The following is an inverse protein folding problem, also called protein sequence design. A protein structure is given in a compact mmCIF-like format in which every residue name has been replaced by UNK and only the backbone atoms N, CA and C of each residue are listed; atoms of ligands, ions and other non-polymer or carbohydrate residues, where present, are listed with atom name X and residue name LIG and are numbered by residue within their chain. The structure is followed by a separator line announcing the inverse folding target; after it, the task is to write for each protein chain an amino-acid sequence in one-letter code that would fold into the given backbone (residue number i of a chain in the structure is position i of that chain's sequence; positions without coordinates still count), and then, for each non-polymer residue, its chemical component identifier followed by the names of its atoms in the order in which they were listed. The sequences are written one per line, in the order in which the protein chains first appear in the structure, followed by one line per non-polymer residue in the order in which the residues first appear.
data_IF_254809367979
#
_entry.id   IF_254809367979
#
_cell.length_a   1.000
_cell.length_b   1.000
_cell.length_c   1.000
_cell.angle_alpha   90.00
_cell.angle_beta   90.00
_cell.angle_gamma   90.00
#
_symmetry.space_group_name_H-M   'P 1'
#
loop_
_entity.id
_entity.type
_entity.pdbx_description
1 polymer ?
#
# COMPACT_ATOMS: atom_id res chain seq x y z
N UNK A 1 15.50 -12.02 31.59
CA UNK A 1 15.36 -10.97 30.16
C UNK A 1 14.71 -12.95 29.31
N UNK A 2 13.35 -12.39 28.54
CA UNK A 2 12.61 -13.20 28.13
C UNK A 2 13.04 -13.45 26.70
N UNK A 3 14.16 -14.11 26.51
CA UNK A 3 13.97 -13.70 24.83
C UNK A 3 13.22 -14.15 23.69
N UNK A 4 12.28 -14.99 24.15
CA UNK A 4 10.74 -15.10 22.74
C UNK A 4 10.15 -13.93 22.85
N UNK A 5 10.47 -13.08 23.83
CA UNK A 5 9.86 -11.69 23.64
C UNK A 5 10.35 -10.35 22.82
N UNK A 6 11.62 -10.62 22.66
CA UNK A 6 12.00 -10.07 22.06
C UNK A 6 11.96 -9.71 20.49
N UNK A 7 11.78 -9.08 19.33
CA UNK A 7 11.91 -8.70 18.32
C UNK A 7 11.98 -7.59 17.48
N UNK A 8 12.59 -8.04 16.27
CA UNK A 8 12.95 -7.01 15.25
C UNK A 8 13.27 -7.83 14.03
N UNK A 9 12.46 -6.93 12.83
CA UNK A 9 12.21 -7.20 12.06
C UNK A 9 12.97 -6.37 10.59
N UNK A 10 14.25 -6.51 10.73
CA UNK A 10 15.18 -5.90 9.33
C UNK A 10 14.23 -5.19 7.98
N UNK A 11 14.27 -4.23 7.50
CA UNK A 11 13.41 -3.42 6.17
C UNK A 11 11.65 -4.23 6.94
N UNK A 12 11.24 -3.28 7.63
CA UNK A 12 9.83 -3.06 7.94
C UNK A 12 9.69 -1.96 9.04
N UNK A 13 8.49 -1.55 9.55
CA UNK A 13 8.39 -0.90 10.04
C UNK A 13 9.25 -0.46 11.66
N UNK A 14 10.11 -1.70 12.00
CA UNK A 14 11.21 -1.98 12.75
C UNK A 14 12.25 -1.21 12.35
N UNK A 15 12.57 -0.95 10.86
CA UNK A 15 13.81 -0.34 10.59
C UNK A 15 13.46 -0.04 9.14
N UNK A 16 13.48 1.74 8.94
CA UNK A 16 12.82 2.06 8.36
C UNK A 16 13.87 3.49 7.71
N UNK A 17 14.06 4.16 6.06
CA UNK A 17 14.59 5.45 6.38
C UNK A 17 13.46 6.49 6.64
N UNK A 18 14.02 7.52 7.70
CA UNK A 18 13.33 8.56 7.60
C UNK A 18 13.77 10.07 6.56
N UNK A 19 14.89 10.02 5.96
CA UNK A 19 15.91 10.70 5.13
C UNK A 19 16.72 9.84 4.80
N UNK A 20 17.34 11.16 3.54
CA UNK A 20 18.67 10.58 3.13
C UNK A 20 19.97 9.51 4.04
N UNK A 21 20.74 10.21 5.21
CA UNK A 21 21.03 9.42 5.71
C UNK A 21 20.69 9.01 7.61
N UNK A 22 18.99 9.32 7.76
CA UNK A 22 18.69 8.80 9.08
C UNK A 22 17.82 7.30 9.25
N UNK A 23 18.28 6.71 9.64
CA UNK A 23 17.59 4.98 9.61
C UNK A 23 16.71 5.32 11.40
N UNK A 24 15.61 4.79 11.79
CA UNK A 24 14.71 4.37 12.71
C UNK A 24 15.28 2.82 13.11
N UNK A 25 15.49 2.24 14.21
CA UNK A 25 15.65 1.00 14.31
C UNK A 25 14.71 1.20 15.21
N UNK A 26 14.05 -0.08 16.04
CA UNK A 26 13.10 -0.05 16.88
C UNK A 26 13.24 -2.00 17.18
N UNK A 27 13.53 -1.97 18.31
CA UNK A 27 13.27 -3.08 19.22
C UNK A 27 11.72 -3.35 20.05
N UNK A 28 11.08 -4.47 19.60
CA UNK A 28 10.01 -4.68 21.10
C UNK A 28 10.94 -5.52 22.12
N UNK A 29 10.35 -5.62 23.25
CA UNK A 29 11.29 -6.51 24.17
C UNK A 29 9.61 -6.45 25.19
N UNK A 30 9.39 -7.97 26.26
CA UNK A 30 9.05 -7.93 26.86
C UNK A 30 8.53 -6.71 28.20
N UNK A 31 7.40 -6.64 28.90
CA UNK A 31 7.45 -5.26 29.52
C UNK A 31 8.13 -5.58 30.95
N UNK A 32 8.70 -4.31 31.05
CA UNK A 32 9.37 -4.21 32.08
C UNK A 32 11.03 -5.69 32.30
N UNK A 33 11.10 -6.37 31.06
CA UNK A 33 12.17 -6.99 31.02
C UNK A 33 13.58 -6.69 31.04
N UNK A 34 13.79 -5.21 30.36
CA UNK A 34 15.04 -5.13 30.18
C UNK A 34 15.23 -3.65 30.37
N UNK A 35 16.48 -3.49 30.92
CA UNK A 35 16.97 -2.10 31.68
C UNK A 35 17.25 -1.18 30.40
N UNK A 36 18.00 -1.68 29.24
CA UNK A 36 18.54 -0.99 27.86
C UNK A 36 19.10 -1.75 26.99
N UNK A 37 18.72 -1.43 25.94
CA UNK A 37 19.41 -1.67 24.56
C UNK A 37 20.00 -0.55 23.64
N UNK A 38 21.09 -1.40 23.08
CA UNK A 38 21.82 -0.18 22.55
C UNK A 38 21.70 -0.65 20.87
N UNK A 39 21.72 -0.09 20.13
CA UNK A 39 22.34 -0.30 18.55
C UNK A 39 23.77 -0.49 17.89
N UNK A 40 24.35 -1.43 17.59
CA UNK A 40 25.89 -0.91 17.26
C UNK A 40 25.56 -1.29 15.71
N UNK A 41 26.02 -0.31 15.10
CA UNK A 41 26.14 -0.31 13.58
C UNK A 41 27.18 0.63 12.66
N UNK A 42 27.44 0.04 11.15
CA UNK A 42 29.04 0.00 10.97
C UNK A 42 28.86 -0.03 9.27
N UNK A 43 29.81 0.16 8.46
CA UNK A 43 29.68 -0.13 6.91
C UNK A 43 29.62 -1.21 6.51
N UNK A 44 28.61 -1.51 5.84
CA UNK A 44 28.84 -3.32 5.26
C UNK A 44 29.84 -3.50 4.53
N UNK A 45 30.23 -2.86 3.78
CA UNK A 45 31.21 -2.96 3.05
C UNK A 45 32.85 -2.56 3.30
N UNK A 46 32.83 -1.79 4.44
CA UNK A 46 34.17 -1.47 4.95
C UNK A 46 35.33 -2.87 4.98
N UNK A 47 36.67 -2.40 4.64
CA UNK A 47 37.88 -3.60 4.13
C UNK A 47 37.95 -4.11 5.74
N UNK A 48 37.62 -3.57 6.53
CA UNK A 48 38.40 -3.75 8.17
C UNK A 48 37.23 -5.13 8.27
N UNK A 49 37.98 -6.27 9.28
CA UNK A 49 37.28 -6.98 9.51
C UNK A 49 38.14 -7.56 11.59
N UNK A 50 37.38 -7.27 12.18
CA UNK A 50 35.82 -6.77 12.66
C UNK A 50 35.32 -5.60 12.05
N UNK A 51 34.32 -5.16 11.25
CA UNK A 51 33.70 -4.17 11.33
C UNK A 51 33.74 -2.93 12.60
N UNK A 52 34.52 -1.58 11.65
CA UNK A 52 34.02 -0.62 12.66
C UNK A 52 32.41 -0.07 12.94
N UNK A 53 32.17 -0.29 14.51
CA UNK A 53 31.04 -0.60 14.37
C UNK A 53 30.91 0.96 15.36
N UNK A 54 29.88 2.21 15.13
CA UNK A 54 29.26 3.12 16.27
C UNK A 54 28.88 2.63 17.27
N UNK A 55 28.03 3.26 18.13
CA UNK A 55 27.03 2.66 19.33
C UNK A 55 26.28 4.03 19.45
N UNK A 56 24.68 3.52 19.19
CA UNK A 56 23.78 4.21 19.87
C UNK A 56 22.49 3.37 20.70
N UNK A 57 22.52 4.11 21.53
CA UNK A 57 21.76 3.93 22.97
C UNK A 57 20.20 3.81 22.83
N UNK A 58 19.21 3.16 23.08
CA UNK A 58 18.18 3.18 22.47
C UNK A 58 17.72 4.01 23.64
N UNK A 59 15.95 4.18 23.32
CA UNK A 59 15.36 4.81 24.16
C UNK A 59 13.87 4.37 24.22
N UNK A 60 13.31 4.12 25.43
CA UNK A 60 11.54 3.42 25.50
C UNK A 60 11.13 4.54 24.72
N UNK A 61 10.63 4.35 23.88
CA UNK A 61 8.96 4.94 23.13
C UNK A 61 7.70 4.94 23.53
N UNK A 62 7.14 3.73 24.24
CA UNK A 62 6.38 3.40 24.36
C UNK A 62 5.75 1.87 24.92
N UNK A 63 4.96 1.51 25.64
CA UNK A 63 4.40 0.37 26.65
C UNK A 63 3.02 0.16 26.29
N UNK A 64 2.73 -0.76 25.81
CA UNK A 64 1.35 -1.34 26.26
C UNK A 64 1.54 -2.40 27.56
N UNK A 65 0.49 -3.53 27.11
CA UNK A 65 -0.21 -4.38 28.49
C UNK A 65 1.43 -5.17 28.56
N UNK A 66 1.82 -5.54 27.55
CA UNK A 66 2.31 -6.96 27.29
C UNK A 66 4.03 -6.76 26.89
N UNK A 67 4.49 -5.57 26.36
CA UNK A 67 5.60 -5.09 25.49
C UNK A 67 5.90 -3.68 26.07
N UNK A 68 7.32 -3.18 25.75
CA UNK A 68 7.96 -2.40 26.12
C UNK A 68 9.00 -1.90 24.46
N UNK A 69 8.54 -1.06 23.93
CA UNK A 69 9.13 -0.33 22.80
C UNK A 69 10.21 0.06 22.83
N UNK A 70 10.78 0.67 21.97
CA UNK A 70 12.42 0.58 22.40
C UNK A 70 12.72 1.34 21.11
N UNK A 71 13.71 2.49 20.40
CA UNK A 71 14.00 3.20 19.17
C UNK A 71 15.17 4.07 19.57
N UNK A 72 15.98 4.01 18.36
CA UNK A 72 17.32 4.83 17.99
C UNK A 72 17.15 5.30 16.82
N UNK A 73 17.42 6.54 16.43
CA UNK A 73 17.67 6.94 15.09
C UNK A 73 19.26 7.10 15.28
N UNK A 74 19.54 6.22 13.72
CA UNK A 74 21.01 5.91 13.60
C UNK A 74 21.08 7.55 12.35
N UNK A 75 22.10 8.14 12.09
CA UNK A 75 22.69 9.06 11.25
C UNK A 75 23.64 8.14 10.51
N UNK A 76 23.79 7.80 9.61
CA UNK A 76 24.81 7.53 8.52
C UNK A 76 25.13 8.31 7.62
N UNK A 77 26.66 8.16 7.38
CA UNK A 77 27.44 8.58 6.58
C UNK A 77 27.10 7.58 4.93
N UNK A 78 27.14 6.04 5.59
CA UNK A 78 26.97 4.98 4.83
C UNK A 78 25.61 4.77 4.02
N UNK A 79 25.80 4.68 2.87
CA UNK A 79 24.80 4.06 1.81
C UNK A 79 24.10 2.05 2.19
N UNK A 80 25.23 1.81 2.88
CA UNK A 80 24.99 0.08 3.29
C UNK A 80 25.14 -0.10 4.78
N UNK A 81 24.36 0.02 5.69
CA UNK A 81 24.33 -0.28 7.20
C UNK A 81 24.13 -1.59 7.22
N UNK A 82 25.34 -2.18 8.55
CA UNK A 82 25.00 -3.38 9.29
C UNK A 82 24.81 -3.12 10.58
N UNK A 83 24.12 -3.83 11.59
CA UNK A 83 23.70 -3.62 12.60
C UNK A 83 23.33 -4.79 13.43
N UNK A 84 23.54 -4.53 15.11
CA UNK A 84 23.35 -5.54 15.91
C UNK A 84 22.67 -4.82 17.47
N UNK A 85 21.95 -5.61 18.00
CA UNK A 85 21.72 -5.13 19.41
C UNK A 85 22.57 -5.54 20.99
N UNK A 86 22.95 -4.65 21.54
CA UNK A 86 23.27 -5.02 22.70
C UNK A 86 22.24 -4.91 23.87
N UNK A 87 21.73 -6.01 24.37
CA UNK A 87 20.57 -5.97 25.42
C UNK A 87 21.27 -6.07 27.04
N UNK A 88 20.61 -5.21 27.85
CA UNK A 88 21.17 -5.84 29.40
C UNK A 88 20.00 -5.33 29.74
N UNK A 89 19.55 -7.02 30.86
CA UNK A 89 17.93 -6.83 31.56
C UNK A 89 18.44 -6.21 32.55
N UNK A 90 17.24 -6.22 33.34
CA UNK A 90 16.85 -6.08 35.20
C UNK A 90 17.75 -6.03 36.26
N UNK A 91 18.63 -7.50 35.42
CA UNK A 91 19.22 -8.05 36.36
C UNK A 91 20.88 -7.76 36.05
N UNK A 92 21.16 -7.59 35.71
CA UNK A 92 22.50 -7.25 34.91
C UNK A 92 23.07 -7.85 33.60
N UNK A 93 22.23 -9.12 33.16
CA UNK A 93 22.75 -10.27 32.34
C UNK A 93 22.33 -9.51 30.85
N UNK A 94 23.75 -9.53 30.39
CA UNK A 94 23.57 -8.98 28.91
C UNK A 94 23.48 -9.88 27.45
N UNK A 95 23.13 -9.74 26.88
CA UNK A 95 23.01 -10.67 25.70
C UNK A 95 22.87 -9.62 24.12
N UNK A 96 23.52 -10.42 22.77
CA UNK A 96 23.73 -9.64 21.85
C UNK A 96 22.30 -10.90 20.97
N UNK A 97 21.65 -9.43 19.67
CA UNK A 97 21.20 -10.07 18.86
C UNK A 97 21.39 -9.09 17.98
N UNK A 98 21.20 -10.84 16.70
CA UNK A 98 21.29 -10.16 16.23
C UNK A 98 20.82 -10.85 14.60
N UNK A 99 20.93 -10.68 13.26
CA UNK A 99 19.84 -12.10 12.03
C UNK A 99 20.07 -13.13 12.43
N UNK A 100 21.13 -14.00 13.50
CA UNK A 100 21.36 -15.50 13.71
C UNK A 100 20.43 -15.65 14.92
N UNK A 101 20.27 -14.73 15.45
CA UNK A 101 19.56 -14.96 16.96
C UNK A 101 20.47 -14.10 17.98
N UNK A 102 20.41 -14.52 19.13
CA UNK A 102 20.56 -14.16 20.50
C UNK A 102 21.76 -15.16 21.07
N UNK A 103 23.41 -14.24 21.07
CA UNK A 103 24.53 -14.89 22.16
C UNK A 103 25.00 -14.21 22.99
N UNK A 104 25.90 -14.62 23.88
CA UNK A 104 27.06 -14.00 24.74
C UNK A 104 27.57 -12.93 24.16
N UNK A 105 27.93 -13.20 23.39
CA UNK A 105 29.25 -13.01 22.38
C UNK A 105 29.04 -11.99 20.93
N UNK A 106 29.22 -11.12 20.95
CA UNK A 106 29.02 -10.34 19.43
C UNK A 106 30.19 -11.39 18.31
N UNK A 107 29.45 -11.64 17.07
CA UNK A 107 30.53 -12.37 16.26
C UNK A 107 30.89 -11.63 15.55
N UNK A 108 32.20 -11.58 15.30
CA UNK A 108 32.99 -10.30 14.42
C UNK A 108 32.31 -10.54 12.59
N UNK A 109 31.80 -11.61 12.20
CA UNK A 109 30.94 -11.95 10.95
C UNK A 109 29.82 -10.98 10.72
N UNK A 110 30.12 -10.25 10.17
CA UNK A 110 29.40 -9.04 9.45
C UNK A 110 28.16 -9.75 8.46
N UNK A 111 28.33 -11.05 8.04
CA UNK A 111 27.12 -11.62 7.22
C UNK A 111 26.00 -12.10 8.50
N UNK A 112 26.25 -11.74 9.57
CA UNK A 112 25.26 -12.12 10.80
C UNK A 112 24.68 -10.99 11.56
N UNK A 113 24.73 -10.16 11.49
CA UNK A 113 24.71 -8.98 11.55
C UNK A 113 23.07 -8.24 10.81
N UNK A 114 21.66 -7.67 11.04
CA UNK A 114 21.26 -7.13 10.23
C UNK A 114 21.18 -5.96 9.28
N UNK A 115 20.68 -6.44 8.43
CA UNK A 115 21.16 -5.30 7.34
C UNK A 115 20.14 -4.96 6.77
N UNK A 116 20.66 -3.29 6.85
CA UNK A 116 19.91 -2.30 5.45
C UNK A 116 20.66 -1.56 4.62
N UNK A 117 20.67 -2.14 3.54
CA UNK A 117 21.25 -2.37 2.35
C UNK A 117 21.41 -1.51 1.14
N UNK A 118 20.03 -0.67 1.55
CA UNK A 118 19.50 0.79 0.41
C UNK A 118 19.22 1.53 1.36
N UNK A 119 20.64 2.81 1.31
CA UNK A 119 20.18 4.19 1.97
C UNK A 119 20.21 4.93 0.73
N UNK A 120 19.35 4.83 -0.16
CA UNK A 120 19.70 5.73 -0.97
C UNK A 120 18.08 6.68 -1.38
N UNK A 121 18.32 8.36 -1.95
CA UNK A 121 16.88 8.94 -2.29
C UNK A 121 16.10 7.85 -3.00
N UNK A 122 16.42 7.38 -3.75
CA UNK A 122 15.57 6.62 -4.38
C UNK A 122 14.93 5.34 -3.91
N UNK A 123 15.12 5.17 -3.03
CA UNK A 123 14.57 4.25 -2.00
C UNK A 123 13.86 4.57 -0.86
N UNK A 124 13.67 5.87 -0.98
CA UNK A 124 12.86 6.37 0.51
C UNK A 124 11.69 6.87 0.00
N UNK A 125 10.50 6.20 0.54
CA UNK A 125 9.72 5.94 0.65
C UNK A 125 8.90 7.29 0.88
N UNK A 126 8.41 8.47 0.26
CA UNK A 126 8.12 10.05 0.69
C UNK A 126 7.04 9.43 1.24
N UNK A 127 6.52 9.58 2.54
CA UNK A 127 4.81 9.54 2.69
C UNK A 127 4.37 11.06 3.03
N UNK A 128 3.42 11.71 2.34
CA UNK A 128 2.47 12.95 2.55
C UNK A 128 2.21 13.04 3.93
N UNK A 129 2.28 14.26 4.26
CA UNK A 129 1.97 14.50 5.92
C UNK A 129 0.60 14.51 6.14
N UNK A 130 -0.27 14.72 5.00
CA UNK A 130 -1.70 15.05 5.04
C UNK A 130 -2.33 13.04 5.33
N UNK A 131 -1.31 12.22 5.05
CA UNK A 131 -1.78 10.73 5.50
C UNK A 131 -1.82 10.33 6.91
N UNK A 132 -0.74 10.92 7.99
CA UNK A 132 -0.69 11.08 9.37
C UNK A 132 -1.63 10.83 10.05
N UNK A 133 -2.94 11.86 9.93
CA UNK A 133 -3.97 11.60 10.23
C UNK A 133 -5.37 11.15 9.75
N UNK A 134 -4.82 10.44 8.57
CA UNK A 134 -5.71 10.09 7.69
C UNK A 134 -6.97 8.95 8.20
N UNK A 135 -8.27 9.47 8.26
CA UNK A 135 -9.45 8.84 8.43
C UNK A 135 -10.32 8.36 6.86
N UNK A 136 -9.89 7.16 6.44
CA UNK A 136 -10.41 6.62 5.05
C UNK A 136 -11.87 6.17 5.01
N UNK A 137 -12.45 6.35 4.37
CA UNK A 137 -14.04 5.87 3.68
C UNK A 137 -13.69 4.91 2.56
N UNK A 138 -13.68 3.84 2.27
CA UNK A 138 -14.01 3.30 1.17
C UNK A 138 -15.38 3.04 0.60
N UNK A 139 -15.75 3.52 -0.61
CA UNK A 139 -17.20 3.27 -0.84
C UNK A 139 -17.18 2.45 -2.66
N UNK A 140 -17.79 1.97 -1.93
CA UNK A 140 -18.31 1.31 -3.91
C UNK A 140 -19.92 1.71 -3.99
N UNK A 141 -19.75 3.21 -4.92
CA UNK A 141 -20.43 4.06 -5.47
C UNK A 141 -22.02 4.19 -5.15
N UNK A 142 -22.28 2.24 -6.39
CA UNK A 142 -23.26 1.91 -6.15
C UNK A 142 -23.86 1.07 -5.45
N UNK A 143 -23.57 0.60 -4.19
CA UNK A 143 -23.71 0.68 -3.16
C UNK A 143 -24.23 1.75 -1.78
N UNK A 144 -23.71 2.70 -2.10
CA UNK A 144 -23.55 4.21 -1.14
C UNK A 144 -25.08 5.17 -0.95
N UNK A 145 -25.70 5.72 -2.14
CA UNK A 145 -26.95 6.46 -2.45
C UNK A 145 -26.96 6.55 -3.96
N UNK A 146 -28.17 6.79 -4.28
CA UNK A 146 -28.84 7.23 -5.50
C UNK A 146 -28.85 9.13 -5.18
N UNK A 147 -29.51 9.04 -3.97
CA UNK A 147 -29.83 10.59 -3.90
C UNK A 147 -29.50 10.98 -2.42
N UNK A 148 -29.56 11.83 -1.93
CA UNK A 148 -29.94 12.97 -0.45
C UNK A 148 -30.96 11.79 0.38
N UNK A 149 -30.03 10.72 1.28
CA UNK A 149 -30.54 9.83 2.25
C UNK A 149 -30.82 10.34 3.88
N UNK A 150 -29.14 11.35 3.70
CA UNK A 150 -29.14 11.63 5.15
C UNK A 150 -29.55 13.16 5.53
N UNK A 151 -30.14 12.77 6.82
CA UNK A 151 -30.72 13.75 7.24
C UNK A 151 -30.07 14.02 8.61
N UNK A 152 -29.14 14.89 9.18
CA UNK A 152 -28.23 15.29 10.47
C UNK A 152 -29.11 14.98 12.01
N UNK A 153 -28.26 13.95 12.39
CA UNK A 153 -28.75 13.32 13.67
C UNK A 153 -30.24 12.06 13.58
N UNK A 154 -30.78 11.91 12.36
CA UNK A 154 -31.65 10.61 11.94
C UNK A 154 -30.50 9.72 11.47
N UNK A 155 -30.44 8.56 11.92
CA UNK A 155 -30.42 7.17 11.22
C UNK A 155 -31.18 6.73 10.59
N UNK A 156 -31.69 6.34 9.20
CA UNK A 156 -32.98 5.80 8.12
C UNK A 156 -32.19 4.28 8.76
N UNK A 157 -32.93 3.48 9.20
CA UNK A 157 -32.62 2.07 8.65
C UNK A 157 -32.98 1.68 7.30
N UNK A 158 -32.02 1.24 6.48
CA UNK A 158 -32.25 0.95 4.84
C UNK A 158 -32.46 -0.48 5.27
N UNK A 159 -33.62 -0.79 5.15
CA UNK A 159 -34.21 -2.27 5.12
C UNK A 159 -33.43 -3.01 3.64
N UNK A 160 -32.91 -3.91 3.77
CA UNK A 160 -32.12 -4.82 2.90
C UNK A 160 -33.55 -5.84 2.57
N UNK A 161 -33.81 -5.64 1.15
CA UNK A 161 -35.05 -6.07 0.75
C UNK A 161 -34.21 -8.23 0.45
N UNK A 162 -35.22 -8.85 0.25
CA UNK A 162 -34.96 -10.24 0.51
C UNK A 162 -34.98 -10.65 -0.83
N UNK A 163 -34.00 -11.16 -1.49
CA UNK A 163 -33.57 -11.61 -2.73
C UNK A 163 -32.39 -10.62 -2.80
N UNK A 164 -32.09 -9.83 -2.59
CA UNK A 164 -30.53 -9.14 -3.24
C UNK A 164 -29.17 -9.79 -3.13
N UNK A 165 -28.47 -9.98 -4.11
CA UNK A 165 -27.48 -11.15 -5.12
C UNK A 165 -26.02 -9.93 -4.44
N UNK A 166 -25.12 -10.28 -4.60
CA UNK A 166 -23.69 -9.55 -4.34
C UNK A 166 -23.44 -8.78 -6.05
N UNK A 167 -24.26 -8.93 -6.98
CA UNK A 167 -24.47 -8.52 -7.97
C UNK A 167 -25.83 -7.06 -8.44
N UNK A 168 -26.69 -7.17 -7.53
CA UNK A 168 -28.36 -6.49 -7.41
C UNK A 168 -27.41 -5.27 -7.64
N UNK A 169 -27.84 -4.34 -8.28
CA UNK A 169 -27.96 -2.97 -8.60
C UNK A 169 -28.67 -1.90 -7.84
N UNK A 170 -28.24 -1.18 -6.57
CA UNK A 170 -28.58 -0.98 -5.91
C UNK A 170 -28.67 0.88 -6.26
N UNK A 171 -28.53 1.38 -7.41
CA UNK A 171 -28.38 2.47 -8.16
C UNK A 171 -27.71 3.96 -7.02
N UNK A 172 -26.73 3.45 -6.79
CA UNK A 172 -26.29 4.79 -6.44
C UNK A 172 -24.64 4.99 -7.41
N UNK A 173 -24.49 6.47 -7.37
CA UNK A 173 -24.11 7.69 -8.15
C UNK A 173 -23.18 8.78 -7.33
N UNK A 174 -22.11 8.88 -7.95
CA UNK A 174 -21.25 9.92 -7.96
C UNK A 174 -22.06 10.91 -7.24
N UNK A 175 -23.45 11.70 -7.65
CA UNK A 175 -24.16 12.82 -7.08
C UNK A 175 -24.59 12.20 -5.83
N UNK A 176 -24.79 10.81 -5.77
CA UNK A 176 -25.71 10.54 -4.68
C UNK A 176 -24.80 10.75 -3.43
N UNK A 177 -23.49 10.62 -3.93
CA UNK A 177 -22.22 10.75 -3.13
C UNK A 177 -22.01 12.03 -2.05
N UNK A 178 -22.27 13.01 -3.32
CA UNK A 178 -21.61 14.66 -3.17
C UNK A 178 -23.03 14.75 -2.47
N UNK A 179 -24.19 14.74 -2.57
CA UNK A 179 -25.31 14.84 -1.80
C UNK A 179 -25.81 14.12 -0.34
N UNK A 180 -24.63 13.69 -0.16
CA UNK A 180 -24.27 12.92 1.58
C UNK A 180 -23.33 13.22 2.16
N UNK A 181 -22.00 14.21 1.89
CA UNK A 181 -21.28 14.32 2.28
C UNK A 181 -21.51 14.73 3.79
N UNK A 182 -22.46 15.67 4.23
CA UNK A 182 -22.89 15.88 5.62
C UNK A 182 -22.38 14.66 6.44
N UNK A 183 -22.97 13.91 6.24
CA UNK A 183 -23.13 12.08 6.74
C UNK A 183 -21.19 11.88 6.62
N UNK A 184 -20.69 11.86 5.57
CA UNK A 184 -19.24 11.48 5.74
C UNK A 184 -18.45 12.60 6.93
N UNK A 185 -18.91 13.91 6.05
CA UNK A 185 -17.92 14.60 7.56
C UNK A 185 -18.17 14.63 8.96
N UNK A 186 -19.76 14.08 9.23
CA UNK A 186 -19.94 13.64 10.65
C UNK A 186 -19.20 12.56 11.06
N UNK A 187 -18.52 11.87 10.24
CA UNK A 187 -17.52 10.64 9.97
C UNK A 187 -15.71 11.11 10.75
N UNK A 188 -15.82 12.24 10.44
CA UNK A 188 -14.42 12.37 10.69
C UNK A 188 -14.15 11.98 9.88
N UNK A 189 -14.37 11.72 8.25
CA UNK A 189 -13.99 11.10 7.73
C UNK A 189 -13.41 12.25 6.76
N UNK A 190 -11.62 12.18 6.27
CA UNK A 190 -11.15 13.25 5.59
C UNK A 190 -10.04 12.66 4.45
N UNK A 191 -10.59 11.37 4.03
CA UNK A 191 -10.34 10.69 2.52
C UNK A 191 -11.38 9.69 2.30
N UNK A 192 -11.85 9.91 0.82
CA UNK A 192 -12.60 9.10 0.22
C UNK A 192 -11.59 8.22 -0.72
N UNK A 193 -12.21 6.87 -0.69
CA UNK A 193 -11.50 5.89 -1.66
C UNK A 193 -12.25 5.63 -2.31
N UNK A 194 -12.73 5.96 -3.51
CA UNK A 194 -13.86 5.01 -4.67
C UNK A 194 -13.25 4.40 -5.18
N UNK A 195 -14.16 2.60 -5.47
CA UNK A 195 -14.62 1.60 -5.83
C UNK A 195 -14.08 2.10 -7.59
N UNK A 196 -14.00 0.96 -8.85
CA UNK A 196 -13.56 1.41 -9.67
C UNK A 196 -14.97 2.21 -10.40
N UNK A 197 -14.91 3.19 -10.74
CA UNK A 197 -15.77 4.21 -11.46
C UNK A 197 -15.74 4.81 -13.19
N UNK A 198 -15.08 4.04 -13.94
CA UNK A 198 -14.71 3.98 -15.11
C UNK A 198 -15.44 3.34 -15.70
N UNK A 199 -15.68 3.13 -17.06
CA UNK A 199 -16.53 2.50 -17.77
C UNK A 199 -16.21 1.28 -18.26
N UNK A 200 -16.85 -0.02 -17.71
CA UNK A 200 -16.52 -1.64 -17.60
C UNK A 200 -17.94 -2.12 -17.84
N UNK A 201 -17.65 -3.26 -18.62
CA UNK A 201 -19.08 -4.14 -18.77
C UNK A 201 -19.44 -4.65 -17.81
N UNK A 202 -18.81 -5.14 -16.45
CA UNK A 202 -18.92 -5.67 -15.26
C UNK A 202 -19.88 -4.88 -14.60
N UNK A 203 -20.87 -5.46 -13.31
CA UNK A 203 -21.24 -4.74 -12.24
C UNK A 203 -19.98 -4.33 -11.87
N UNK A 204 -19.04 -4.83 -11.42
CA UNK A 204 -18.27 -4.39 -10.40
C UNK A 204 -16.87 -3.67 -11.08
N UNK A 205 -16.68 -2.75 -12.07
CA UNK A 205 -15.89 -2.19 -12.59
C UNK A 205 -14.57 -2.33 -12.90
N UNK A 206 -14.07 -3.82 -12.28
CA UNK A 206 -12.49 -4.03 -12.47
C UNK A 206 -12.02 -4.73 -13.65
N UNK A 207 -12.88 -5.11 -15.08
CA UNK A 207 -12.70 -4.99 -16.44
C UNK A 207 -12.83 -3.84 -17.09
N UNK A 208 -12.18 -2.59 -16.62
CA UNK A 208 -12.55 -0.94 -17.06
C UNK A 208 -11.88 -1.51 -18.80
N UNK A 209 -13.29 -0.90 -19.62
CA UNK A 209 -12.78 -0.74 -21.25
C UNK A 209 -12.33 0.38 -21.98
N UNK A 210 -12.68 1.95 -20.89
CA UNK A 210 -12.70 3.05 -20.83
C UNK A 210 -11.87 3.87 -19.84
N UNK A 211 -11.35 3.82 -19.53
CA UNK A 211 -10.10 4.62 -18.35
C UNK A 211 -10.38 6.21 -18.62
N UNK A 212 -10.88 6.88 -19.56
CA UNK A 212 -11.24 8.16 -19.50
C UNK A 212 -12.97 8.69 -19.68
N UNK A 213 -13.62 7.70 -19.65
CA UNK A 213 -15.14 7.90 -19.18
C UNK A 213 -15.59 7.19 -17.73
N UNK A 214 -16.24 8.05 -17.17
CA UNK A 214 -16.87 7.60 -16.29
C UNK A 214 -17.84 6.42 -16.87
N UNK A 215 -18.11 5.59 -15.89
CA UNK A 215 -19.65 4.54 -16.33
C UNK A 215 -20.72 5.22 -15.90
N UNK A 216 -21.96 5.19 -17.24
CA UNK A 216 -23.37 5.76 -17.39
C UNK A 216 -23.73 5.48 -15.72
N UNK A 217 -23.85 4.26 -15.34
CA UNK A 217 -24.36 4.16 -13.71
C UNK A 217 -24.00 4.86 -12.91
N UNK A 218 -22.89 5.50 -12.78
CA UNK A 218 -22.12 6.33 -11.83
C UNK A 218 -22.67 7.81 -11.92
N UNK A 219 -22.83 7.99 -13.32
CA UNK A 219 -23.31 9.65 -14.02
C UNK A 219 -22.04 10.28 -14.89
N UNK A 220 -21.86 11.43 -14.73
CA UNK A 220 -20.77 12.29 -15.43
C UNK A 220 -19.75 12.68 -15.24
N UNK A 221 -18.72 13.06 -16.06
CA UNK A 221 -17.50 13.37 -15.21
C UNK A 221 -17.63 14.83 -14.94
N UNK A 222 -18.79 15.18 -14.87
CA UNK A 222 -19.06 16.99 -14.25
C UNK A 222 -19.71 16.35 -12.74
N UNK A 223 -20.05 15.12 -12.54
CA UNK A 223 -20.56 15.04 -11.29
C UNK A 223 -19.34 14.84 -10.78
N UNK A 224 -18.44 13.58 -10.97
CA UNK A 224 -16.85 13.62 -10.35
C UNK A 224 -16.78 14.74 -9.77
N UNK A 225 -16.52 15.93 -11.03
CA UNK A 225 -15.26 17.34 -11.09
C UNK A 225 -16.57 18.20 -9.88
N UNK A 226 -17.29 18.25 -9.56
CA UNK A 226 -18.66 18.31 -8.47
C UNK A 226 -18.52 18.05 -7.24
N UNK A 227 -17.86 16.30 -7.02
CA UNK A 227 -17.78 15.58 -5.90
C UNK A 227 -16.38 15.89 -5.55
N UNK A 228 -15.67 16.61 -6.45
CA UNK A 228 -14.14 16.35 -6.08
C UNK A 228 -13.86 17.66 -5.43
N UNK A 229 -14.41 18.41 -5.94
CA UNK A 229 -14.76 20.07 -5.75
C UNK A 229 -14.99 20.17 -4.08
N UNK A 230 -16.11 19.72 -3.78
CA UNK A 230 -16.93 19.70 -3.11
C UNK A 230 -15.97 19.19 -1.80
N UNK A 231 -15.47 18.00 -1.89
CA UNK A 231 -14.58 16.68 -0.84
C UNK A 231 -13.46 18.10 -0.26
N UNK A 232 -12.79 18.61 -1.50
CA UNK A 232 -11.53 19.05 -1.15
C UNK A 232 -12.10 20.96 -0.57
N UNK A 233 -13.49 20.85 -0.72
CA UNK A 233 -13.43 22.43 0.02
C UNK A 233 -13.99 21.86 1.92
N UNK A 234 -13.94 20.75 1.62
CA UNK A 234 -14.57 20.29 3.47
C UNK A 234 -13.08 19.89 3.89
N UNK A 235 -11.82 19.67 3.28
CA UNK A 235 -10.89 18.99 3.87
C UNK A 235 -10.81 17.52 3.06
N UNK A 236 -11.13 17.05 2.50
CA UNK A 236 -11.78 15.66 2.12
C UNK A 236 -11.22 15.58 1.20
N UNK A 237 -9.81 14.63 0.70
CA UNK A 237 -9.24 14.09 -0.33
C UNK A 237 -10.04 12.58 -0.83
N UNK A 238 -10.11 12.50 -2.41
CA UNK A 238 -10.74 11.77 -2.85
C UNK A 238 -9.40 11.22 -3.63
N UNK A 239 -9.63 9.60 -3.40
CA UNK A 239 -8.87 8.44 -4.35
C UNK A 239 -9.79 8.01 -5.31
N UNK A 240 -8.89 7.25 -6.39
CA UNK A 240 -9.82 6.41 -7.07
C UNK A 240 -9.14 5.57 -7.93
N UNK A 241 -9.94 4.40 -7.94
CA UNK A 241 -9.10 2.84 -8.27
C UNK A 241 -8.87 2.77 -9.04
N UNK A 242 -7.16 2.54 -9.28
CA UNK A 242 -7.31 2.46 -10.73
C UNK A 242 -6.41 0.93 -11.33
N UNK A 243 -7.06 0.62 -11.85
CA UNK A 243 -7.18 -0.99 -12.42
C UNK A 243 -6.07 -0.57 -13.59
N UNK A 244 -4.70 -0.97 -12.96
CA UNK A 244 -3.51 -1.14 -14.33
C UNK A 244 -2.81 -2.16 -14.16
N UNK A 245 -3.46 -3.24 -13.74
CA UNK A 245 -2.94 -4.83 -14.11
C UNK A 245 -3.46 -4.96 -15.09
N UNK A 246 -4.75 -5.12 -15.09
CA UNK A 246 -5.59 -5.63 -16.33
C UNK A 246 -6.28 -4.69 -16.76
N UNK A 247 -7.09 -4.73 -17.83
CA UNK A 247 -8.09 -4.33 -18.28
C UNK A 247 -9.37 -5.24 -18.71
N UNK A 248 -10.40 -4.53 -19.49
CA UNK A 248 -11.35 -5.50 -19.72
C UNK A 248 -11.44 -5.89 -21.16
N UNK A 249 -11.84 -7.23 -21.53
CA UNK A 249 -11.47 -7.30 -23.19
C UNK A 249 -12.71 -6.81 -24.40
N UNK A 250 -13.06 -5.62 -23.51
CA UNK A 250 -13.89 -4.29 -24.34
C UNK A 250 -12.51 -3.14 -24.73
N UNK A 251 -11.48 -3.03 -24.39
CA UNK A 251 -10.76 -2.12 -24.14
C UNK A 251 -10.28 -2.13 -25.72
N UNK A 252 -10.24 -0.80 -25.80
CA UNK A 252 -10.04 -0.60 -27.38
C UNK A 252 -8.63 -1.54 -28.31
N UNK A 253 -7.49 -0.91 -27.30
CA UNK A 253 -6.20 -1.48 -28.23
C UNK A 253 -6.47 -3.27 -27.89
N UNK A 254 -7.32 -3.69 -27.19
CA UNK A 254 -7.02 -5.28 -27.58
C UNK A 254 -8.34 -5.92 -28.31
N UNK A 255 -9.18 -5.01 -28.09
CA UNK A 255 -9.92 -5.14 -29.68
C UNK A 255 -8.98 -5.08 -30.86
N UNK A 256 -8.54 -4.03 -31.00
CA UNK A 256 -7.46 -4.11 -32.01
C UNK A 256 -6.59 -5.37 -32.24
N UNK A 257 -5.81 -5.55 -31.39
CA UNK A 257 -5.40 -7.17 -30.86
C UNK A 257 -6.16 -8.06 -31.81
N UNK A 258 -7.09 -8.57 -31.26
CA UNK A 258 -8.11 -9.68 -31.36
C UNK A 258 -8.32 -9.57 -32.62
N UNK A 259 -8.33 -8.12 -33.63
CA UNK A 259 -8.93 -7.79 -34.67
C UNK A 259 -7.67 -7.91 -36.00
N UNK A 260 -6.76 -7.64 -35.79
CA UNK A 260 -5.80 -7.36 -36.58
C UNK A 260 -3.73 -8.32 -36.49
N UNK A 261 -4.34 -8.90 -35.43
CA UNK A 261 -3.14 -10.39 -35.04
C UNK A 261 -1.96 -9.26 -34.49
N UNK A 262 -0.89 -9.87 -34.92
CA UNK A 262 0.75 -9.82 -34.99
C UNK A 262 0.88 -8.12 -35.66
N UNK A 263 -0.08 -7.75 -36.67
CA UNK A 263 -0.09 -6.47 -37.19
C UNK A 263 -0.55 -5.47 -36.25
N UNK A 264 -1.23 -5.25 -34.95
CA UNK A 264 -1.81 -4.56 -33.90
C UNK A 264 -0.53 -3.60 -34.11
N UNK A 265 -0.37 -2.48 -33.36
CA UNK A 265 0.30 -1.39 -32.90
C UNK A 265 -0.02 -1.78 -31.28
N UNK A 266 -0.85 -2.24 -30.97
CA UNK A 266 -0.71 -2.44 -29.59
C UNK A 266 -0.41 -3.56 -28.94
N UNK A 267 0.34 -4.49 -29.87
CA UNK A 267 0.63 -5.97 -29.41
C UNK A 267 1.84 -5.11 -28.31
N UNK A 268 2.42 -4.88 -28.05
CA UNK A 268 3.42 -4.66 -26.67
C UNK A 268 2.50 -4.08 -25.53
N UNK A 269 1.17 -3.51 -25.59
CA UNK A 269 1.02 -3.20 -24.70
C UNK A 269 -0.21 -4.62 -23.66
N UNK A 270 -0.11 -5.59 -24.24
CA UNK A 270 -0.27 -6.68 -23.35
C UNK A 270 0.88 -7.31 -23.40
N UNK A 271 0.46 -8.31 -21.74
CA UNK A 271 1.90 -9.33 -21.28
C UNK A 271 1.63 -10.70 -21.31
N UNK A 272 2.84 -11.39 -22.46
CA UNK A 272 2.65 -12.67 -23.07
C UNK A 272 1.19 -12.69 -24.03
N UNK A 273 1.55 -12.11 -24.89
CA UNK A 273 0.68 -12.06 -26.04
C UNK A 273 1.09 -13.50 -26.82
N UNK A 274 0.28 -14.35 -27.27
CA UNK A 274 1.08 -15.67 -28.20
C UNK A 274 -0.46 -15.82 -29.44
N UNK A 275 -0.05 -15.74 -30.47
CA UNK A 275 -0.56 -15.34 -32.15
C UNK A 275 -0.62 -16.91 -32.23
N UNK A 276 -2.10 -17.17 -33.19
CA UNK A 276 -2.88 -16.33 -33.28
C UNK A 276 -3.62 -16.22 -31.78
N UNK A 277 -4.05 -14.81 -31.37
CA UNK A 277 -4.73 -14.67 -30.21
C UNK A 277 -6.17 -15.42 -30.43
N UNK A 278 -6.02 -16.27 -29.16
CA UNK A 278 -7.15 -17.38 -28.78
C UNK A 278 -8.17 -16.69 -27.71
N UNK A 279 -9.33 -16.24 -27.90
CA UNK A 279 -10.12 -15.44 -27.20
C UNK A 279 -11.37 -16.85 -26.38
N UNK A 280 -10.81 -17.88 -25.89
CA UNK A 280 -11.33 -18.67 -25.35
C UNK A 280 -11.53 -19.22 -23.69
N UNK A 281 -12.27 -20.04 -23.43
CA UNK A 281 -12.33 -20.71 -22.07
C UNK A 281 -10.86 -20.56 -20.94
N UNK A 282 -9.82 -21.49 -21.98
CA UNK A 282 -8.26 -20.88 -21.72
C UNK A 282 -7.29 -20.22 -22.79
N UNK A 283 -7.75 -18.42 -22.49
CA UNK A 283 -6.69 -18.06 -22.76
C UNK A 283 -5.43 -18.01 -23.61
N UNK A 284 -4.31 -17.88 -24.51
CA UNK A 284 -3.39 -18.28 -25.13
C UNK A 284 -2.67 -16.62 -24.50
N UNK A 285 -2.70 -16.25 -23.83
CA UNK A 285 -2.36 -14.48 -23.38
C UNK A 285 -2.75 -14.60 -21.65
N UNK A 286 -1.84 -14.00 -20.99
CA UNK A 286 -1.85 -13.58 -19.61
C UNK A 286 -3.08 -12.72 -19.31
N UNK A 287 -4.07 -13.16 -18.21
CA UNK A 287 -4.80 -12.78 -17.80
C UNK A 287 -5.12 -12.79 -16.47
N UNK A 288 -5.80 -11.74 -15.66
CA UNK A 288 -6.04 -11.85 -14.23
C UNK A 288 -7.03 -12.92 -13.85
N UNK A 289 -6.11 -14.01 -13.07
CA UNK A 289 -6.87 -14.94 -12.04
C UNK A 289 -7.34 -15.70 -13.92
N UNK A 290 -6.26 -16.21 -14.85
CA UNK A 290 -7.05 -16.88 -15.91
C UNK A 290 -8.50 -16.33 -17.05
N UNK A 291 -9.04 -15.27 -15.85
CA UNK A 291 -10.36 -15.23 -16.92
C UNK A 291 -10.10 -13.83 -17.89
N UNK A 292 -10.39 -14.66 -19.28
CA UNK A 292 -10.12 -14.23 -20.61
C UNK A 292 -10.74 -12.71 -21.02
N UNK A 293 -11.81 -12.64 -20.18
CA UNK A 293 -12.23 -10.79 -19.92
C UNK A 293 -11.44 -10.18 -19.17
N UNK A 294 -10.43 -10.18 -18.98
CA UNK A 294 -9.17 -9.68 -18.28
C UNK A 294 -8.11 -9.54 -18.35
N UNK A 295 -7.51 -9.42 -19.48
CA UNK A 295 -5.86 -9.32 -20.31
C UNK A 295 -5.27 -8.60 -19.93
N UNK A 296 -4.32 -9.16 -19.24
CA UNK A 296 -2.74 -8.31 -18.45
C UNK A 296 -2.32 -7.43 -19.68
N UNK A 297 -2.50 -5.49 -18.64
CA UNK A 297 -1.58 -5.11 -18.96
C UNK A 297 0.05 -4.96 -19.29
N UNK A 298 0.80 -4.68 -19.85
CA UNK A 298 2.36 -4.35 -19.61
C UNK A 298 2.71 -3.51 -19.93
N UNK A 299 2.54 -3.24 -18.25
CA UNK A 299 3.09 -1.47 -17.08
C UNK A 299 4.46 -1.59 -17.65
N UNK A 300 5.27 -2.83 -17.89
CA UNK A 300 6.65 -2.24 -18.48
C UNK A 300 6.94 -1.42 -19.80
N UNK A 301 5.59 -1.20 -20.50
CA UNK A 301 5.28 -0.38 -21.28
C UNK A 301 5.49 0.98 -21.59
N UNK A 302 6.44 2.06 -22.11
CA UNK A 302 6.42 2.81 -22.11
C UNK A 302 4.85 3.94 -22.60
N UNK A 303 4.90 3.37 -23.67
CA UNK A 303 3.23 4.20 -24.37
C UNK A 303 1.97 3.68 -22.86
N UNK A 304 2.19 2.42 -22.67
CA UNK A 304 0.68 2.36 -21.79
C UNK A 304 1.32 3.14 -20.22
N UNK A 305 2.21 3.39 -19.83
CA UNK A 305 2.47 4.41 -18.68
C UNK A 305 2.45 5.89 -19.48
N UNK A 306 2.44 6.05 -20.67
CA UNK A 306 1.96 7.58 -21.15
C UNK A 306 0.50 7.56 -21.24
N UNK A 307 0.01 6.56 -21.30
CA UNK A 307 -1.84 6.19 -21.39
C UNK A 307 -2.25 6.29 -20.13
N UNK A 308 -1.90 6.05 -19.03
CA UNK A 308 -2.13 6.18 -17.63
C UNK A 308 -1.77 7.45 -16.93
N UNK A 309 -0.69 8.27 -17.11
CA UNK A 309 -0.41 9.05 -16.58
C UNK A 309 -0.04 10.76 -17.57
#
# INVERSE_FOLDING_TARGET
MQLQAITHIPLSKDAYMVNENTIVIRLKVGKGDIKSSDVYYGDRVCMSEPILVKRVSMKKIASDELFDYFEAEIKSEYTRVCYYFHIKDIEGKETYYSEYGFSEKMTCCRTQYFQFPYLHRNDMICIPKWTENMVMYHIFPDSFAEKKNYISGRRKVIQIEKGLTSESKNGGTLRGILENLDYIEELNVNCLYLNPIFKAASYHKYDTIDYMEIDPCFGTKQDLIDLVKECHKRGIRVILDGVFNHCGSGFLPFLDVLKNGEKSEYCNWFYKLNFPVVYDTIPNYEAFAYVKEMPKLNTGNQEVIDYFC
#
